data_IF_173628605067
#
_entry.id   IF_173628605067
#
_cell.length_a   1.000
_cell.length_b   1.000
_cell.length_c   1.000
_cell.angle_alpha   90.00
_cell.angle_beta   90.00
_cell.angle_gamma   90.00
#
_symmetry.space_group_name_H-M   'P 1'
#
loop_
_entity.id
_entity.type
_entity.pdbx_description
1 polymer ?
#
# COMPACT_ATOMS: atom_id res chain seq x y z
N UNK A 1 16.02 -0.84 -23.18
CA UNK A 1 14.66 -1.22 -23.08
C UNK A 1 14.54 -2.44 -21.95
N UNK A 2 15.84 -2.88 -21.90
CA UNK A 2 15.80 -3.76 -20.28
C UNK A 2 15.52 -2.95 -19.33
N UNK A 3 16.02 -2.19 -19.03
CA UNK A 3 16.44 -0.91 -17.40
C UNK A 3 14.51 -1.12 -17.80
N UNK A 4 13.94 -0.46 -18.21
CA UNK A 4 12.39 -0.11 -18.28
C UNK A 4 11.49 -0.96 -18.03
N UNK A 5 11.23 -2.55 -18.58
CA UNK A 5 11.10 -3.90 -17.85
C UNK A 5 11.42 -4.05 -16.86
N UNK A 6 12.37 -4.10 -16.16
CA UNK A 6 12.91 -4.36 -15.35
C UNK A 6 11.99 -3.44 -13.96
N UNK A 7 12.07 -2.01 -14.06
CA UNK A 7 11.61 -1.25 -13.30
C UNK A 7 10.04 -1.36 -13.10
N UNK A 8 9.14 -1.65 -14.29
CA UNK A 8 7.96 -2.39 -14.23
C UNK A 8 7.56 -3.33 -13.19
N UNK A 9 8.29 -4.77 -13.50
CA UNK A 9 8.69 -5.56 -12.60
C UNK A 9 8.34 -5.05 -11.34
N UNK A 10 9.34 -4.15 -11.16
CA UNK A 10 9.44 -3.40 -9.40
C UNK A 10 8.05 -3.03 -9.18
N UNK A 11 7.73 -2.05 -9.95
CA UNK A 11 6.36 -1.45 -9.52
C UNK A 11 5.07 -2.40 -9.37
N UNK A 12 5.04 -3.63 -10.71
CA UNK A 12 3.96 -4.31 -10.13
C UNK A 12 4.12 -5.33 -9.09
N UNK A 13 5.81 -5.62 -8.71
CA UNK A 13 5.60 -6.54 -7.68
C UNK A 13 5.21 -5.42 -6.21
N UNK A 14 5.60 -4.20 -6.44
CA UNK A 14 5.55 -3.09 -4.89
C UNK A 14 3.64 -3.09 -4.73
N UNK A 15 3.44 -3.24 -5.91
CA UNK A 15 1.16 -3.32 -5.89
C UNK A 15 1.10 -4.32 -5.71
N UNK A 16 1.58 -5.82 -5.73
CA UNK A 16 1.03 -6.75 -5.02
C UNK A 16 1.39 -7.18 -4.26
N UNK A 17 2.26 -6.88 -2.93
CA UNK A 17 2.79 -6.68 -1.91
C UNK A 17 2.11 -5.61 -1.12
N UNK A 18 1.05 -4.62 -1.73
CA UNK A 18 0.04 -3.60 -0.51
C UNK A 18 -0.62 -3.94 0.08
N UNK A 19 -0.85 -5.51 -0.52
CA UNK A 19 -2.13 -6.03 0.41
C UNK A 19 -1.89 -6.15 2.01
N UNK A 20 -2.57 -5.89 2.84
CA UNK A 20 -2.60 -5.50 4.57
C UNK A 20 -3.68 -6.50 4.72
N UNK A 21 -3.76 -8.10 4.94
CA UNK A 21 -4.85 -8.87 5.39
C UNK A 21 -4.99 -8.86 6.51
N UNK A 22 -4.00 -8.49 7.79
CA UNK A 22 -4.05 -8.90 8.74
C UNK A 22 -4.50 -7.11 9.46
N UNK A 23 -3.84 -6.06 8.94
CA UNK A 23 -4.56 -5.04 9.83
C UNK A 23 -6.41 -5.16 9.76
N UNK A 24 -6.71 -5.19 7.63
CA UNK A 24 -8.00 -5.59 8.01
C UNK A 24 -8.53 -6.30 8.62
N UNK A 25 -8.22 -7.47 9.11
CA UNK A 25 -8.79 -9.03 9.83
C UNK A 25 -9.26 -8.36 10.83
N UNK A 26 -7.56 -7.45 11.75
CA UNK A 26 -7.88 -6.64 12.83
C UNK A 26 -8.98 -5.49 13.56
N UNK A 27 -9.42 -4.88 11.87
CA UNK A 27 -10.17 -3.67 11.99
C UNK A 27 -11.70 -4.28 12.23
N UNK A 28 -11.71 -4.67 11.21
CA UNK A 28 -13.40 -5.94 11.11
C UNK A 28 -13.69 -6.29 12.50
N UNK A 29 -12.26 -6.91 13.32
CA UNK A 29 -12.83 -7.68 14.57
C UNK A 29 -13.03 -6.54 15.77
N UNK A 30 -12.10 -5.66 16.09
CA UNK A 30 -12.05 -4.70 17.34
C UNK A 30 -12.65 -3.34 16.94
N UNK A 31 -12.91 -2.95 15.78
CA UNK A 31 -13.65 -1.46 15.30
C UNK A 31 -13.94 -1.38 14.27
N UNK A 32 -14.98 -1.77 14.19
CA UNK A 32 -15.84 -2.13 12.60
C UNK A 32 -16.52 -0.81 12.49
N UNK A 33 -16.81 0.27 13.47
CA UNK A 33 -17.31 1.22 12.68
C UNK A 33 -16.10 2.41 12.11
N UNK A 34 -14.73 2.10 12.43
CA UNK A 34 -13.83 2.70 11.72
C UNK A 34 -13.46 2.11 10.28
N UNK A 35 -13.74 0.77 10.24
CA UNK A 35 -13.86 -0.11 9.47
C UNK A 35 -14.42 0.34 7.95
N UNK A 36 -15.84 0.44 8.72
CA UNK A 36 -16.74 0.79 8.02
C UNK A 36 -16.80 2.50 7.72
N UNK A 37 -15.86 3.16 8.14
CA UNK A 37 -15.53 4.26 7.60
C UNK A 37 -14.83 4.50 6.63
N UNK A 38 -13.84 3.63 7.01
CA UNK A 38 -12.55 3.15 5.74
C UNK A 38 -13.98 2.57 4.30
N UNK A 39 -14.74 1.98 4.07
CA UNK A 39 -15.32 1.42 3.39
C UNK A 39 -16.59 2.08 2.86
N UNK A 40 -17.09 3.19 3.86
CA UNK A 40 -18.14 3.62 3.75
C UNK A 40 -18.44 5.05 2.35
N UNK A 41 -17.20 5.08 1.57
CA UNK A 41 -16.90 5.91 0.42
C UNK A 41 -16.91 5.34 -0.71
N UNK A 42 -17.45 4.12 -0.61
CA UNK A 42 -17.51 3.32 -2.13
C UNK A 42 -18.62 2.04 -2.08
N UNK A 43 -19.06 2.15 -2.01
CA UNK A 43 -20.58 1.59 -2.31
C UNK A 43 -20.60 -0.01 -2.28
N UNK A 44 -21.81 -1.20 -2.07
CA UNK A 44 -21.74 -2.10 -1.39
C UNK A 44 -21.12 -3.61 -2.36
N UNK A 45 -20.04 -3.14 -3.63
CA UNK A 45 -19.47 -3.86 -4.54
C UNK A 45 -17.78 -3.69 -4.30
N UNK A 46 -17.77 -4.49 -3.78
CA UNK A 46 -15.80 -4.89 -3.95
C UNK A 46 -15.14 -5.02 -2.31
N UNK A 47 -15.72 -7.04 -2.21
CA UNK A 47 -14.69 -7.52 -1.39
C UNK A 47 -13.20 -7.36 -1.45
N UNK A 48 -12.86 -6.81 -2.44
CA UNK A 48 -11.36 -6.22 -2.42
C UNK A 48 -11.34 -4.95 -1.58
N UNK A 49 -11.13 -4.33 -0.57
CA UNK A 49 -10.80 -3.61 0.19
C UNK A 49 -9.67 -2.83 -0.91
N UNK A 50 -10.14 -1.33 -1.27
CA UNK A 50 -9.66 -0.62 -1.86
C UNK A 50 -8.18 -0.72 -1.41
N UNK A 51 -7.17 -1.43 -1.98
CA UNK A 51 -6.16 -1.66 -1.05
C UNK A 51 -4.83 -0.60 -0.97
N UNK A 52 -5.31 0.57 -1.83
CA UNK A 52 -5.24 2.32 -1.88
C UNK A 52 -5.15 2.76 -0.44
N UNK A 53 -6.38 2.93 0.20
CA UNK A 53 -7.26 3.28 0.52
C UNK A 53 -6.75 3.21 2.19
N UNK A 54 -6.95 1.66 2.39
CA UNK A 54 -6.18 0.95 3.52
C UNK A 54 -4.72 1.21 3.56
N UNK A 55 -4.13 1.63 2.33
CA UNK A 55 -2.39 1.55 2.28
C UNK A 55 -2.17 3.25 2.81
N UNK A 56 -3.05 3.68 2.38
CA UNK A 56 -2.65 5.35 2.55
C UNK A 56 -2.93 6.05 4.13
N UNK A 57 -4.09 5.12 4.44
CA UNK A 57 -5.00 5.25 6.17
C UNK A 57 -3.97 4.88 6.80
N UNK A 58 -3.06 3.65 6.59
CA UNK A 58 -1.88 2.91 7.49
C UNK A 58 -0.82 3.90 7.51
N UNK A 59 -0.15 4.35 6.45
CA UNK A 59 0.95 5.46 6.14
C UNK A 59 0.76 6.39 6.57
N UNK A 60 -0.89 6.81 6.77
CA UNK A 60 -0.78 8.46 7.61
C UNK A 60 -0.89 8.19 9.16
N UNK A 61 -0.44 6.76 9.73
CA UNK A 61 -0.44 6.33 10.45
C UNK A 61 -1.87 6.66 11.44
N UNK A 62 -2.94 6.58 11.36
CA UNK A 62 -4.28 7.29 11.93
C UNK A 62 -4.55 5.82 12.52
N UNK A 63 -3.62 4.94 12.74
CA UNK A 63 -4.18 3.49 13.72
C UNK A 63 -3.51 4.37 15.03
N UNK A 64 -2.59 4.89 15.32
CA UNK A 64 -1.96 5.54 16.59
C UNK A 64 -2.74 6.41 16.93
N UNK A 65 -4.32 6.66 16.52
CA UNK A 65 -5.55 6.99 17.51
C UNK A 65 -6.37 6.63 17.58
N UNK A 66 -6.67 4.77 17.34
CA UNK A 66 -7.57 3.99 18.08
C UNK A 66 -6.77 3.99 19.94
N UNK A 67 -8.25 3.35 19.96
CA UNK A 67 -7.92 2.90 21.96
C UNK A 67 -7.50 1.79 21.89
N UNK A 68 -7.80 0.84 20.64
CA UNK A 68 -7.60 -0.27 20.93
C UNK A 68 -6.29 -0.95 20.53
N UNK A 69 -5.11 -1.82 21.82
CA UNK A 69 -3.99 -1.93 21.38
C UNK A 69 -3.47 -2.84 20.29
N UNK A 70 -4.73 -3.88 19.94
CA UNK A 70 -4.79 -4.61 19.03
C UNK A 70 -4.29 -4.23 17.54
N UNK A 71 -5.38 -2.83 17.17
CA UNK A 71 -5.22 -2.35 16.09
C UNK A 71 -3.66 -0.99 16.20
N UNK A 72 -3.35 -0.82 17.12
CA UNK A 72 -1.88 0.25 17.26
C UNK A 72 -1.12 -0.95 16.85
N UNK A 73 -0.92 -2.22 17.46
CA UNK A 73 0.06 -3.43 16.88
C UNK A 73 0.04 -3.91 15.10
N UNK A 74 -1.28 -3.87 15.11
CA UNK A 74 -1.34 -4.26 13.63
C UNK A 74 -1.02 -3.17 12.64
N UNK A 75 -1.13 -2.00 12.76
CA UNK A 75 -1.12 -0.67 12.31
C UNK A 75 0.29 -0.59 12.49
N UNK A 76 1.08 -0.70 13.52
CA UNK A 76 2.39 -0.99 12.88
C UNK A 76 3.23 -1.49 12.37
N UNK A 77 2.79 -2.78 12.28
CA UNK A 77 3.36 -3.89 11.29
C UNK A 77 3.42 -3.60 10.06
N UNK A 78 1.99 -3.26 10.10
CA UNK A 78 1.36 -3.27 8.49
C UNK A 78 2.16 -1.33 8.10
N UNK A 79 2.59 -0.59 9.28
CA UNK A 79 3.11 0.37 8.54
C UNK A 79 4.50 0.10 7.99
N UNK A 80 5.33 -0.64 8.50
CA UNK A 80 6.60 -1.39 8.22
C UNK A 80 6.04 -1.75 7.18
N UNK A 81 5.23 -2.97 6.66
CA UNK A 81 5.19 -3.17 4.98
C UNK A 81 4.48 -1.89 4.36
N UNK A 82 4.06 -1.19 4.61
CA UNK A 82 3.62 -0.18 3.57
C UNK A 82 4.67 0.90 3.13
N UNK A 83 5.37 1.04 4.07
CA UNK A 83 6.51 1.49 3.86
C UNK A 83 8.05 1.07 3.08
N UNK A 84 7.65 -0.23 3.57
CA UNK A 84 8.94 -1.19 2.65
C UNK A 84 8.02 -0.72 0.69
N UNK A 85 6.64 -1.40 0.73
CA UNK A 85 6.30 -1.48 -0.59
C UNK A 85 6.34 -0.06 -1.40
N UNK A 86 6.59 1.19 -0.14
CA UNK A 86 6.30 2.43 -0.62
C UNK A 86 7.67 2.87 -1.52
N UNK A 87 8.79 2.40 -0.95
CA UNK A 87 10.33 2.31 -1.20
C UNK A 87 10.34 1.74 -2.77
N UNK A 88 10.24 0.77 -2.67
CA UNK A 88 9.76 -0.37 -3.84
C UNK A 88 8.75 0.31 -4.83
N UNK A 89 7.83 0.63 -4.37
CA UNK A 89 7.64 0.98 -5.69
C UNK A 89 8.23 2.78 -6.11
N UNK A 90 8.79 3.62 -5.37
CA UNK A 90 9.82 4.74 -5.44
C UNK A 90 10.75 4.20 -6.56
N UNK A 91 11.53 2.82 -6.14
CA UNK A 91 12.67 2.35 -6.95
C UNK A 91 11.86 1.85 -8.51
N UNK A 92 11.21 0.96 -8.58
CA UNK A 92 10.66 1.13 -9.96
C UNK A 92 9.95 1.95 -10.36
N UNK A 93 9.58 3.47 -9.99
CA UNK A 93 9.38 4.63 -10.92
C UNK A 93 10.52 4.91 -11.00
N UNK A 94 11.58 5.66 -10.30
CA UNK A 94 13.46 6.04 -10.33
C UNK A 94 13.59 4.86 -11.63
N UNK A 95 13.66 3.88 -12.11
CA UNK A 95 13.90 2.88 -12.82
C UNK A 95 13.42 3.26 -13.82
N UNK A 96 12.10 3.28 -14.15
CA UNK A 96 11.67 3.59 -15.62
C UNK A 96 12.01 4.58 -15.98
N UNK A 97 12.07 6.11 -15.05
CA UNK A 97 12.69 7.25 -15.38
C UNK A 97 14.03 7.53 -16.08
N UNK A 98 14.86 6.50 -14.98
CA UNK A 98 16.31 6.52 -15.84
C UNK A 98 16.58 5.49 -17.04
N UNK A 99 15.59 4.45 -17.06
CA UNK A 99 15.55 4.05 -18.24
C UNK A 99 14.90 4.41 -19.53
N UNK A 100 14.12 5.46 -19.86
CA UNK A 100 13.51 5.76 -20.30
C UNK A 100 14.27 7.01 -20.83
N UNK A 101 15.23 7.97 -19.84
CA UNK A 101 15.89 8.79 -20.29
C UNK A 101 17.17 8.12 -21.22
N UNK A 102 17.71 7.13 -20.33
CA UNK A 102 18.70 6.37 -21.31
C UNK A 102 18.31 6.11 -22.93
N UNK A 103 16.97 5.62 -22.54
CA UNK A 103 16.37 5.16 -24.23
C UNK A 103 16.16 6.36 -25.02
N UNK A 104 16.23 7.50 -24.39
CA UNK A 104 15.51 8.90 -25.34
C UNK A 104 17.25 9.94 -26.19
N UNK A 105 18.84 8.97 -25.04
CA UNK A 105 19.84 9.66 -25.33
C UNK A 105 20.42 8.47 -26.17
N UNK A 106 19.56 7.10 -26.40
CA UNK A 106 20.18 5.96 -27.68
C UNK A 106 20.80 5.15 -27.17
N UNK A 107 20.76 5.10 -25.79
CA UNK A 107 21.59 4.33 -25.11
C UNK A 107 20.86 3.08 -24.85
#
# INVERSE_FOLDING_TARGET
MSVIAIGFLVLFFGIAFMGMPDLNRTLKLHDREQWNALLGSQGTFMASFDRLTLFSWTLSRRFEISDNIDIQYAGHQAFKQATRVKYTMLLGISLIIIGFIASFFGY
#
